data_IF_386871707269
#
_entry.id   IF_386871707269
#
_cell.length_a   1.000
_cell.length_b   1.000
_cell.length_c   1.000
_cell.angle_alpha   90.00
_cell.angle_beta   90.00
_cell.angle_gamma   90.00
#
_symmetry.space_group_name_H-M   'P 1'
#
loop_
_entity.id
_entity.type
_entity.pdbx_description
1 polymer ?
#
# COMPACT_ATOMS: atom_id res chain seq x y z
N UNK A 1 2.90 70.10 1.76
CA UNK A 1 3.21 68.53 0.68
C UNK A 1 2.56 69.30 -0.31
N UNK A 2 3.60 69.09 -1.41
CA UNK A 2 3.42 69.08 -2.77
C UNK A 2 2.54 68.11 -3.32
N UNK A 3 0.83 67.92 -3.71
CA UNK A 3 0.23 67.01 -4.40
C UNK A 3 0.50 66.79 -5.75
N UNK A 4 0.90 65.66 -6.86
CA UNK A 4 0.70 65.49 -8.09
C UNK A 4 -1.10 65.58 -8.03
N UNK A 5 -1.72 66.02 -9.08
CA UNK A 5 -2.95 65.33 -9.88
C UNK A 5 -2.86 65.27 -10.95
N UNK A 6 -2.71 64.30 -11.66
CA UNK A 6 -2.90 63.83 -12.82
C UNK A 6 -3.23 62.60 -13.26
N UNK A 7 -3.92 62.29 -14.50
CA UNK A 7 -4.19 61.42 -14.96
C UNK A 7 -3.56 60.57 -15.53
N UNK A 8 -2.29 61.25 -16.46
CA UNK A 8 -1.25 60.42 -17.26
C UNK A 8 -0.18 61.01 -16.41
N UNK A 9 0.92 59.71 -16.33
CA UNK A 9 2.49 59.94 -16.54
C UNK A 9 3.38 59.08 -18.03
N UNK A 10 3.90 60.21 -18.61
CA UNK A 10 4.58 59.80 -19.75
C UNK A 10 5.91 59.91 -19.80
N UNK A 11 6.49 59.06 -20.16
CA UNK A 11 8.20 59.23 -20.30
C UNK A 11 8.42 59.89 -21.58
N UNK A 12 9.22 61.23 -21.43
CA UNK A 12 9.91 62.62 -22.87
C UNK A 12 9.45 61.70 -23.83
N UNK A 13 10.18 60.67 -24.25
CA UNK A 13 10.21 59.82 -25.27
C UNK A 13 9.02 59.20 -25.47
N UNK A 14 8.34 59.24 -24.79
CA UNK A 14 6.73 58.09 -25.32
C UNK A 14 5.82 58.20 -26.35
N UNK A 15 5.57 57.83 -26.86
CA UNK A 15 4.33 58.45 -27.63
C UNK A 15 2.84 58.50 -27.13
N UNK A 16 2.70 58.09 -26.17
CA UNK A 16 1.07 57.75 -25.02
C UNK A 16 2.02 57.25 -23.47
N UNK A 17 1.02 57.73 -22.79
CA UNK A 17 0.60 57.52 -21.17
C UNK A 17 1.15 55.76 -20.93
N UNK A 18 2.75 55.68 -20.02
CA UNK A 18 3.01 54.71 -19.63
C UNK A 18 2.08 54.29 -18.18
N UNK A 19 1.57 55.42 -17.59
CA UNK A 19 0.94 55.16 -16.72
C UNK A 19 -0.47 56.00 -16.94
N UNK A 20 -1.40 55.24 -17.11
CA UNK A 20 -2.66 55.29 -16.56
C UNK A 20 -3.48 55.45 -15.76
N UNK A 21 -4.24 56.81 -15.12
CA UNK A 21 -5.37 56.51 -13.78
C UNK A 21 -6.38 56.48 -14.89
N UNK A 22 -7.71 55.70 -14.74
CA UNK A 22 -8.95 55.93 -14.62
C UNK A 22 -10.16 56.38 -14.05
N UNK A 23 -10.96 56.86 -14.09
CA UNK A 23 -12.31 57.75 -13.25
C UNK A 23 -12.66 57.12 -12.29
N UNK A 24 -12.14 55.28 -12.50
CA UNK A 24 -12.77 54.08 -11.52
C UNK A 24 -11.54 53.63 -10.60
N UNK A 25 -10.37 54.99 -10.75
CA UNK A 25 -9.27 54.75 -9.91
C UNK A 25 -8.55 53.42 -10.08
N UNK A 26 -8.31 52.77 -11.07
CA UNK A 26 -7.81 51.41 -12.07
C UNK A 26 -6.24 52.33 -12.22
N UNK A 27 -5.08 51.68 -12.19
CA UNK A 27 -3.31 51.93 -12.60
C UNK A 27 -3.65 50.61 -13.60
N UNK A 28 -2.84 51.82 -14.81
CA UNK A 28 -2.19 50.78 -16.03
C UNK A 28 -1.48 51.37 -16.67
N UNK A 29 -0.10 49.92 -16.43
CA UNK A 29 1.19 50.48 -16.92
C UNK A 29 0.99 49.70 -18.10
N UNK A 30 1.36 50.57 -19.16
CA UNK A 30 1.25 50.07 -20.69
C UNK A 30 2.42 48.54 -21.01
N UNK A 31 3.57 48.39 -19.97
CA UNK A 31 4.77 47.84 -20.28
C UNK A 31 5.14 47.06 -18.62
N UNK A 32 6.07 46.35 -18.41
CA UNK A 32 5.97 45.73 -16.83
C UNK A 32 6.30 46.80 -15.73
N UNK A 33 5.68 46.67 -14.72
CA UNK A 33 5.65 47.03 -13.54
C UNK A 33 6.97 47.05 -12.91
N UNK A 34 8.02 47.70 -12.41
CA UNK A 34 8.87 47.11 -11.32
C UNK A 34 8.83 47.56 -10.15
N UNK A 35 9.13 47.03 -9.49
CA UNK A 35 9.12 47.64 -8.01
C UNK A 35 10.03 46.95 -7.48
N UNK A 36 11.00 48.11 -6.69
CA UNK A 36 11.97 47.55 -5.81
C UNK A 36 11.72 47.28 -4.23
N UNK A 37 11.43 46.20 -4.15
CA UNK A 37 11.00 46.35 -2.78
C UNK A 37 9.95 45.05 -2.46
N UNK A 38 9.06 45.09 -1.87
CA UNK A 38 7.38 43.83 -1.90
C UNK A 38 6.44 44.76 -1.65
N UNK A 39 5.51 44.26 -2.58
CA UNK A 39 4.55 44.60 -2.95
C UNK A 39 3.58 43.90 -2.22
N UNK A 40 2.28 44.56 -1.22
CA UNK A 40 1.13 43.96 -0.87
C UNK A 40 0.04 44.66 -1.87
N UNK A 41 -0.50 43.29 -2.52
CA UNK A 41 -1.70 43.04 -2.96
C UNK A 41 -2.90 42.85 -1.68
N UNK A 42 -4.16 43.85 -1.72
CA UNK A 42 -4.92 43.38 -0.53
C UNK A 42 -6.42 42.88 -1.32
N UNK A 43 -6.46 42.60 -2.49
CA UNK A 43 -7.26 42.19 -3.27
C UNK A 43 -7.15 40.77 -3.90
N UNK A 44 -8.02 40.69 -4.76
CA UNK A 44 -7.75 39.30 -5.80
C UNK A 44 -7.30 39.53 -7.02
N UNK A 45 -5.77 39.03 -7.58
CA UNK A 45 -4.34 39.45 -8.18
C UNK A 45 -5.16 38.12 -9.61
N UNK A 46 -5.62 38.58 -10.79
CA UNK A 46 -6.02 37.97 -11.81
C UNK A 46 -4.59 37.79 -12.29
N UNK A 47 -4.30 37.01 -13.07
CA UNK A 47 -2.91 36.93 -13.73
C UNK A 47 -3.46 36.21 -15.18
N UNK A 48 -3.10 36.40 -16.07
CA UNK A 48 -3.45 35.58 -16.97
C UNK A 48 -2.94 33.93 -17.18
N UNK A 49 -3.36 33.02 -17.61
CA UNK A 49 -3.37 31.67 -18.05
C UNK A 49 -1.17 31.65 -18.05
N UNK A 50 -1.04 30.43 -17.99
CA UNK A 50 0.45 30.45 -18.03
C UNK A 50 1.33 31.28 -17.29
N UNK A 51 1.06 32.87 -16.43
CA UNK A 51 1.86 33.54 -16.28
C UNK A 51 2.85 33.34 -14.83
N UNK A 52 2.32 32.68 -14.13
CA UNK A 52 2.83 31.82 -12.82
C UNK A 52 3.73 30.14 -13.03
N UNK A 53 4.92 30.37 -13.29
CA UNK A 53 5.42 29.48 -13.80
C UNK A 53 6.32 28.37 -12.57
N UNK A 54 6.74 27.24 -12.49
CA UNK A 54 6.81 26.64 -11.56
C UNK A 54 8.06 26.73 -10.75
N UNK A 55 9.02 27.66 -11.59
CA UNK A 55 10.32 28.65 -10.79
C UNK A 55 9.45 30.16 -9.95
N UNK A 56 8.83 30.13 -10.13
CA UNK A 56 7.97 31.38 -9.17
C UNK A 56 7.52 30.79 -8.16
N UNK A 57 7.56 29.70 -7.85
CA UNK A 57 6.92 29.45 -6.37
C UNK A 57 7.71 28.80 -5.88
N UNK A 58 8.04 29.27 -4.76
CA UNK A 58 9.88 29.19 -3.45
C UNK A 58 9.12 27.70 -2.88
N UNK A 59 8.92 26.90 -3.80
CA UNK A 59 8.44 25.11 -3.01
C UNK A 59 9.88 24.98 -2.74
N UNK A 60 9.93 24.41 -1.87
CA UNK A 60 10.75 22.98 -1.55
C UNK A 60 10.48 21.56 -1.93
N UNK A 61 12.00 20.81 -2.82
CA UNK A 61 11.81 19.63 -3.09
C UNK A 61 11.79 20.02 -4.79
N UNK A 62 11.53 19.40 -5.80
CA UNK A 62 11.59 18.76 -7.48
C UNK A 62 10.35 19.04 -7.46
N UNK A 63 9.73 19.99 -8.31
CA UNK A 63 8.77 19.38 -9.65
C UNK A 63 8.52 18.71 -10.62
N UNK A 64 7.62 17.23 -11.06
CA UNK A 64 7.98 16.51 -11.58
C UNK A 64 6.52 16.45 -12.29
N UNK A 65 6.24 15.09 -13.25
CA UNK A 65 4.97 14.38 -13.37
C UNK A 65 4.30 13.56 -12.44
N UNK A 66 5.49 13.31 -11.42
CA UNK A 66 4.95 12.53 -10.30
C UNK A 66 5.09 12.90 -9.14
N UNK A 67 5.26 14.73 -9.11
CA UNK A 67 4.96 15.48 -7.84
C UNK A 67 4.16 16.11 -7.65
N UNK A 68 3.16 16.46 -6.57
CA UNK A 68 2.22 17.90 -6.04
C UNK A 68 2.53 18.49 -5.03
N UNK A 69 2.18 19.98 -5.48
CA UNK A 69 2.44 21.26 -4.79
C UNK A 69 1.54 21.01 -3.29
N UNK A 70 2.26 20.39 -2.12
CA UNK A 70 1.07 20.35 -1.08
C UNK A 70 1.28 21.86 0.12
N UNK A 71 0.14 21.95 0.75
CA UNK A 71 -0.24 22.74 1.30
C UNK A 71 0.90 23.77 2.33
N UNK A 72 1.99 23.02 2.56
CA UNK A 72 3.09 23.36 3.35
C UNK A 72 4.26 24.07 2.14
N UNK A 73 3.78 24.29 1.36
CA UNK A 73 4.21 24.31 -0.39
C UNK A 73 5.91 23.96 -0.25
N UNK A 74 5.76 22.58 -0.58
CA UNK A 74 6.64 21.69 -0.69
C UNK A 74 6.29 20.60 -1.76
N UNK A 75 6.88 20.35 -2.93
CA UNK A 75 6.52 19.38 -3.49
C UNK A 75 6.76 18.02 -3.13
N UNK A 76 5.84 17.15 -3.05
CA UNK A 76 6.17 15.87 -2.81
C UNK A 76 5.40 14.61 -3.62
N UNK A 77 5.61 13.52 -3.36
CA UNK A 77 5.68 12.40 -4.60
C UNK A 77 3.80 12.06 -3.41
N UNK A 78 2.78 11.63 -4.33
CA UNK A 78 2.02 11.32 -4.00
C UNK A 78 1.95 9.51 -3.36
N UNK A 79 1.71 9.82 -2.09
CA UNK A 79 1.54 8.29 -1.44
C UNK A 79 0.43 7.31 -2.22
N UNK A 80 1.39 6.26 -2.74
CA UNK A 80 1.23 5.29 -3.60
C UNK A 80 0.02 4.24 -2.69
N UNK A 81 -1.00 4.30 -2.29
CA UNK A 81 -1.65 3.44 -1.64
C UNK A 81 -1.58 3.32 -0.05
N UNK A 82 -2.20 2.14 0.19
CA UNK A 82 -1.85 2.39 1.57
C UNK A 82 -0.87 1.06 1.71
N UNK A 83 -0.96 0.26 0.85
CA UNK A 83 0.37 -0.58 0.73
C UNK A 83 1.15 -0.51 -0.64
N UNK A 84 2.42 -0.47 -0.17
CA UNK A 84 3.50 -0.71 -1.61
C UNK A 84 3.90 -2.10 -2.10
N UNK A 85 3.65 -3.17 -1.48
CA UNK A 85 4.09 -4.48 -2.16
C UNK A 85 3.38 -5.68 -1.59
N UNK A 86 2.78 -6.84 -2.68
CA UNK A 86 2.18 -7.89 -2.19
C UNK A 86 2.72 -9.02 -2.48
N UNK A 87 3.09 -10.03 -1.65
CA UNK A 87 3.12 -11.86 -2.12
C UNK A 87 2.29 -12.29 -1.02
N UNK A 88 1.77 -13.72 -1.90
CA UNK A 88 1.24 -14.69 -1.97
C UNK A 88 2.12 -15.93 -1.96
N UNK A 89 2.54 -16.55 -0.99
CA UNK A 89 3.04 -18.02 -0.44
C UNK A 89 1.99 -19.22 0.28
N UNK A 90 2.14 -20.32 -0.04
CA UNK A 90 1.45 -21.16 0.40
C UNK A 90 1.73 -22.42 0.17
N UNK A 91 1.04 -23.91 -1.09
CA UNK A 91 0.93 -25.34 -1.07
C UNK A 91 0.04 -25.13 -2.61
N UNK A 92 1.04 -25.26 -3.46
CA UNK A 92 -0.04 -26.02 -4.88
C UNK A 92 1.09 -27.46 -5.19
N UNK A 93 -0.24 -28.15 -5.70
CA UNK A 93 -0.02 -29.92 -5.28
C UNK A 93 -0.80 -29.86 -7.09
N UNK A 94 -0.11 -30.63 -7.46
CA UNK A 94 -0.71 -31.07 -8.95
C UNK A 94 -1.87 -32.03 -8.49
N UNK A 95 -2.82 -31.76 -9.53
CA UNK A 95 -4.42 -32.34 -9.66
C UNK A 95 -4.38 -34.09 -9.51
N UNK A 96 -5.20 -34.33 -8.58
CA UNK A 96 -5.40 -35.56 -7.85
C UNK A 96 -4.26 -35.76 -7.04
N UNK A 97 -3.85 -34.87 -6.06
CA UNK A 97 -2.73 -35.00 -5.15
C UNK A 97 -3.38 -34.59 -4.12
N UNK A 98 -3.73 -35.41 -2.64
CA UNK A 98 -3.78 -35.30 -1.83
C UNK A 98 -3.41 -34.28 -1.12
N UNK A 99 -3.42 -33.50 0.40
CA UNK A 99 -2.48 -32.64 0.71
C UNK A 99 -1.86 -33.27 2.01
N UNK A 100 -1.90 -34.48 2.44
CA UNK A 100 -2.04 -35.08 3.23
C UNK A 100 -2.40 -35.67 4.53
N UNK A 101 -1.83 -36.46 5.71
CA UNK A 101 -2.42 -36.96 6.78
C UNK A 101 -2.58 -35.51 7.65
N UNK A 102 -3.39 -35.22 8.35
CA UNK A 102 -3.90 -34.24 9.62
C UNK A 102 -4.10 -35.08 10.65
N UNK A 103 -2.81 -35.31 11.44
CA UNK A 103 -2.64 -36.04 12.38
C UNK A 103 -3.05 -34.90 13.75
N UNK A 104 -3.80 -35.40 14.70
CA UNK A 104 -4.49 -34.54 15.90
C UNK A 104 -3.36 -34.78 17.08
N UNK A 105 -3.79 -34.05 18.33
CA UNK A 105 -3.14 -34.04 19.57
C UNK A 105 -1.78 -33.28 19.57
N UNK A 106 -1.56 -31.92 18.27
CA UNK A 106 -0.85 -31.47 19.01
C UNK A 106 -0.72 -30.17 17.60
N UNK A 107 -0.40 -29.32 17.54
CA UNK A 107 -0.37 -28.05 16.53
C UNK A 107 0.93 -28.60 15.85
N UNK A 108 0.26 -28.87 14.07
CA UNK A 108 1.27 -29.33 12.82
C UNK A 108 1.27 -27.85 12.53
N UNK A 109 2.97 -28.05 11.75
CA UNK A 109 3.55 -26.63 10.77
C UNK A 109 2.76 -27.22 9.50
N UNK A 110 2.28 -26.30 9.02
CA UNK A 110 1.40 -26.03 7.60
C UNK A 110 2.19 -26.57 6.44
N UNK A 111 2.59 -26.95 5.48
CA UNK A 111 2.98 -26.55 4.20
C UNK A 111 3.15 -25.23 3.53
N UNK A 112 4.17 -24.67 3.01
CA UNK A 112 4.64 -22.93 2.23
C UNK A 112 6.20 -23.48 2.07
N UNK A 113 5.47 -23.85 0.98
CA UNK A 113 7.10 -24.38 -0.10
C UNK A 113 6.92 -23.65 -1.53
N UNK A 114 6.07 -23.08 -1.83
CA UNK A 114 6.10 -22.36 -2.83
C UNK A 114 5.43 -20.45 -3.11
N UNK A 115 6.36 -20.13 -3.44
CA UNK A 115 5.85 -18.34 -3.85
C UNK A 115 5.44 -18.52 -4.98
N UNK A 116 3.93 -18.26 -4.64
CA UNK A 116 2.96 -18.37 -5.71
C UNK A 116 2.80 -16.65 -6.54
N UNK A 117 3.14 -15.65 -6.07
CA UNK A 117 3.59 -14.26 -5.90
C UNK A 117 4.54 -13.71 -5.28
N UNK A 118 5.24 -12.38 -5.70
CA UNK A 118 6.05 -12.16 -4.83
C UNK A 118 7.09 -11.13 -6.19
N UNK A 119 6.63 -10.45 -6.74
CA UNK A 119 7.05 -9.50 -7.44
C UNK A 119 8.18 -8.29 -6.61
N UNK A 120 7.72 -8.26 -5.81
CA UNK A 120 8.78 -7.33 -4.90
C UNK A 120 9.95 -7.97 -4.13
N UNK A 121 9.76 -8.82 -4.10
CA UNK A 121 10.64 -9.62 -3.32
C UNK A 121 10.62 -9.46 -1.30
N UNK A 122 9.75 -9.48 -1.18
CA UNK A 122 9.07 -8.77 0.47
C UNK A 122 9.03 -10.05 1.09
N UNK A 123 9.12 -11.50 0.83
CA UNK A 123 9.39 -12.86 0.96
C UNK A 123 10.30 -13.98 0.79
N UNK A 124 11.30 -14.48 1.47
CA UNK A 124 11.96 -15.32 1.69
C UNK A 124 11.05 -16.81 2.22
N UNK A 125 11.23 -17.96 1.65
CA UNK A 125 10.76 -19.31 2.05
C UNK A 125 12.26 -20.24 2.14
N UNK A 126 11.69 -20.61 3.60
CA UNK A 126 12.53 -22.42 3.94
C UNK A 126 11.90 -22.52 5.45
N UNK A 127 12.11 -24.26 5.08
CA UNK A 127 11.27 -25.31 6.11
C UNK A 127 10.04 -25.15 6.59
N UNK A 128 9.39 -24.60 5.10
CA UNK A 128 7.83 -24.47 5.56
C UNK A 128 7.54 -22.85 6.42
N UNK A 129 8.34 -21.77 6.37
CA UNK A 129 8.22 -20.32 6.68
C UNK A 129 8.33 -19.56 5.75
N UNK A 130 7.87 -18.72 5.72
CA UNK A 130 8.35 -17.48 5.65
C UNK A 130 8.90 -16.26 6.24
N UNK A 131 9.90 -15.32 5.48
CA UNK A 131 10.92 -14.53 6.39
C UNK A 131 10.13 -13.34 5.88
N UNK A 132 10.09 -12.07 6.44
CA UNK A 132 10.01 -10.81 6.32
C UNK A 132 11.13 -9.67 7.02
N UNK A 133 11.09 -8.91 6.30
CA UNK A 133 12.26 -8.01 6.78
C UNK A 133 11.59 -7.18 7.50
N UNK A 134 12.48 -5.58 8.20
CA UNK A 134 11.38 -4.55 8.94
C UNK A 134 10.52 -3.90 7.98
N UNK A 135 9.30 -4.01 8.77
CA UNK A 135 8.48 -3.16 8.33
C UNK A 135 6.85 -3.62 8.77
N UNK A 136 5.76 -2.53 8.13
CA UNK A 136 4.46 -3.25 8.67
C UNK A 136 4.11 -4.10 7.51
N UNK A 137 2.91 -4.90 7.93
CA UNK A 137 1.96 -6.06 7.24
C UNK A 137 1.01 -5.91 7.20
N UNK A 138 0.23 -6.53 6.86
CA UNK A 138 -1.15 -7.19 6.66
C UNK A 138 -0.68 -8.40 6.47
N UNK A 139 -1.13 -9.50 7.20
CA UNK A 139 -0.84 -11.05 7.03
C UNK A 139 -2.54 -11.50 7.09
N UNK A 140 -2.99 -12.08 6.08
CA UNK A 140 -4.32 -13.05 5.78
C UNK A 140 -3.36 -14.42 5.12
N UNK A 141 -4.16 -15.67 6.09
CA UNK A 141 -3.96 -16.82 5.70
C UNK A 141 -4.93 -17.66 5.41
N UNK A 142 -5.72 -18.58 4.82
CA UNK A 142 -6.60 -19.87 5.00
C UNK A 142 -6.00 -21.61 4.51
N UNK A 143 -6.45 -21.93 5.90
CA UNK A 143 -6.06 -23.25 5.49
C UNK A 143 -7.26 -24.60 5.75
N UNK A 144 -7.12 -25.34 5.04
CA UNK A 144 -8.32 -26.14 4.79
C UNK A 144 -7.77 -27.38 5.44
N UNK A 145 -9.33 -28.09 5.84
CA UNK A 145 -8.92 -29.16 6.59
C UNK A 145 -10.48 -30.33 6.56
N UNK A 146 -10.06 -31.92 5.98
CA UNK A 146 -10.96 -32.27 5.48
C UNK A 146 -11.22 -33.58 6.58
N UNK A 147 -12.38 -33.73 6.33
CA UNK A 147 -13.22 -34.97 7.64
C UNK A 147 -12.02 -34.88 9.38
N UNK A 148 -12.24 -33.52 9.96
CA UNK A 148 -11.01 -33.67 11.13
C UNK A 148 -11.80 -33.26 12.47
N UNK A 149 -13.32 -33.13 12.50
CA UNK A 149 -14.09 -32.71 13.26
C UNK A 149 -13.49 -31.41 13.75
N UNK A 150 -13.31 -30.43 14.69
CA UNK A 150 -13.00 -29.15 14.92
C UNK A 150 -11.24 -28.80 14.60
N UNK A 151 -11.52 -27.88 13.97
CA UNK A 151 -9.61 -27.50 13.81
C UNK A 151 -9.60 -25.94 13.83
N UNK A 152 -8.78 -25.49 13.99
CA UNK A 152 -8.17 -24.01 13.84
C UNK A 152 -6.88 -23.75 13.77
N UNK A 153 -6.33 -22.60 12.77
CA UNK A 153 -4.63 -22.17 12.73
C UNK A 153 -4.61 -21.20 13.17
N UNK A 154 -2.61 -21.20 13.67
CA UNK A 154 -2.78 -19.96 13.96
C UNK A 154 -1.35 -19.67 13.33
N UNK A 155 -1.23 -18.38 13.41
CA UNK A 155 0.26 -17.21 13.04
C UNK A 155 1.31 -17.34 13.96
N UNK A 156 2.24 -18.18 13.84
CA UNK A 156 3.50 -18.07 14.79
C UNK A 156 4.83 -17.38 14.58
N UNK A 157 5.37 -16.45 15.04
CA UNK A 157 6.71 -16.08 14.84
C UNK A 157 7.49 -17.00 15.63
N UNK A 158 8.28 -17.87 14.87
CA UNK A 158 9.57 -18.83 14.96
C UNK A 158 10.85 -17.75 15.49
N UNK A 159 10.94 -17.10 15.51
CA UNK A 159 12.11 -16.29 15.46
C UNK A 159 11.86 -15.40 17.22
N UNK A 160 10.81 -15.34 17.44
CA UNK A 160 10.62 -14.80 18.70
C UNK A 160 10.03 -16.23 19.53
N UNK A 161 9.63 -17.07 19.37
CA UNK A 161 8.71 -18.37 19.81
C UNK A 161 7.53 -17.83 20.02
N UNK A 162 7.01 -17.10 19.63
CA UNK A 162 5.76 -16.59 20.21
C UNK A 162 3.85 -16.57 19.35
N UNK A 163 3.17 -17.00 19.63
CA UNK A 163 1.86 -17.41 19.01
C UNK A 163 1.09 -15.40 18.62
N UNK A 164 1.24 -15.21 17.46
CA UNK A 164 0.71 -14.08 17.15
C UNK A 164 -0.49 -13.38 16.32
N UNK A 165 -1.31 -14.48 16.20
CA UNK A 165 -2.83 -14.18 15.97
C UNK A 165 -3.51 -15.48 15.97
N UNK A 166 -4.23 -16.55 16.46
CA UNK A 166 -5.17 -17.08 16.08
C UNK A 166 -6.47 -16.88 14.74
N UNK A 167 -6.37 -17.89 13.93
CA UNK A 167 -7.37 -17.83 13.23
C UNK A 167 -8.77 -18.91 13.74
N UNK A 168 -9.74 -19.15 12.67
CA UNK A 168 -11.05 -19.16 12.89
C UNK A 168 -10.93 -20.55 13.71
N UNK A 169 -11.72 -20.38 14.18
CA UNK A 169 -12.18 -22.05 14.97
C UNK A 169 -13.21 -22.37 14.14
N UNK A 170 -13.21 -23.75 13.18
CA UNK A 170 -13.96 -24.48 12.44
C UNK A 170 -14.35 -25.99 12.65
N UNK A 171 -15.64 -26.09 12.34
CA UNK A 171 -15.86 -28.13 12.30
C UNK A 171 -16.72 -28.14 10.88
N UNK A 172 -15.77 -29.49 10.73
CA UNK A 172 -16.27 -30.23 9.97
C UNK A 172 -16.60 -31.30 10.05
N UNK A 173 -18.20 -31.64 9.63
CA UNK A 173 -19.27 -32.54 9.63
C UNK A 173 -19.17 -33.32 8.60
N UNK A 174 -18.99 -35.13 8.60
CA UNK A 174 -19.10 -36.02 7.63
C UNK A 174 -18.31 -35.49 6.28
N UNK A 175 -18.20 -36.13 5.13
CA UNK A 175 -17.37 -35.41 4.31
C UNK A 175 -17.32 -34.02 3.66
N UNK A 176 -17.30 -33.42 4.31
CA UNK A 176 -16.88 -32.14 4.10
C UNK A 176 -15.65 -31.44 4.03
N UNK A 177 -14.95 -30.26 3.45
CA UNK A 177 -14.01 -29.21 3.96
C UNK A 177 -14.44 -28.13 4.14
N UNK A 178 -13.70 -27.95 5.29
CA UNK A 178 -13.75 -25.82 6.07
C UNK A 178 -12.56 -25.64 5.90
N UNK A 179 -12.30 -24.60 6.02
CA UNK A 179 -10.71 -23.40 6.19
C UNK A 179 -10.81 -22.57 7.28
N UNK A 180 -10.14 -23.21 7.94
CA UNK A 180 -9.76 -21.94 9.52
C UNK A 180 -8.75 -20.83 8.34
N UNK A 181 -9.20 -19.02 8.14
CA UNK A 181 -8.70 -18.65 7.86
C UNK A 181 -8.38 -17.32 9.24
N UNK A 182 -7.29 -16.55 9.17
CA UNK A 182 -7.17 -15.50 10.10
C UNK A 182 -6.45 -14.60 9.55
N UNK A 183 -6.41 -12.93 9.92
CA UNK A 183 -5.78 -11.90 9.41
C UNK A 183 -5.62 -11.16 10.80
N UNK A 184 -3.64 -10.80 10.28
CA UNK A 184 -3.47 -9.70 11.33
C UNK A 184 -2.81 -8.79 10.84
N UNK A 185 -2.48 -7.64 11.21
CA UNK A 185 -1.33 -6.63 10.78
C UNK A 185 -0.34 -6.30 11.84
N UNK A 186 1.20 -6.99 11.96
CA UNK A 186 1.97 -6.70 12.23
C UNK A 186 3.03 -5.51 12.02
N UNK A 187 3.88 -4.64 13.09
CA UNK A 187 5.00 -4.25 12.75
C UNK A 187 6.24 -4.94 13.47
N UNK A 188 7.09 -5.01 12.66
CA UNK A 188 8.51 -5.95 12.77
C UNK A 188 9.18 -4.64 12.49
N UNK A 189 10.88 -4.83 13.60
CA UNK A 189 11.93 -4.28 12.77
C UNK A 189 12.89 -4.71 12.85
N UNK A 190 13.12 -6.16 12.40
CA UNK A 190 14.07 -6.57 11.87
C UNK A 190 13.57 -8.13 11.40
N UNK A 191 14.34 -8.71 10.78
CA UNK A 191 14.19 -9.77 10.04
C UNK A 191 13.50 -11.02 10.98
N UNK A 192 12.23 -11.48 10.18
CA UNK A 192 11.62 -12.64 11.16
C UNK A 192 10.82 -13.88 10.64
N UNK A 193 10.77 -14.90 11.12
CA UNK A 193 10.80 -16.01 10.45
C UNK A 193 9.24 -16.61 11.53
N UNK A 194 7.72 -17.06 10.12
CA UNK A 194 6.82 -17.04 10.76
C UNK A 194 6.25 -18.71 10.22
N UNK A 195 5.59 -19.36 10.63
CA UNK A 195 4.49 -20.46 10.10
C UNK A 195 3.48 -20.21 10.62
N UNK A 196 2.51 -20.96 9.60
CA UNK A 196 1.30 -21.22 10.27
C UNK A 196 1.33 -22.90 11.05
N UNK A 197 0.61 -23.03 11.94
CA UNK A 197 0.62 -23.66 12.88
C UNK A 197 -1.29 -24.04 12.76
N UNK A 198 -1.77 -25.49 12.63
CA UNK A 198 -2.75 -26.25 12.67
C UNK A 198 -2.99 -27.39 14.33
N UNK A 199 -4.08 -26.91 14.35
CA UNK A 199 -4.21 -28.24 15.38
C UNK A 199 -5.62 -28.74 14.91
N UNK A 200 -6.30 -29.57 15.00
CA UNK A 200 -7.31 -30.53 14.31
C UNK A 200 -7.81 -31.59 15.90
N UNK A 201 -9.08 -31.86 15.78
CA UNK A 201 -9.83 -33.06 17.03
C UNK A 201 -9.66 -34.46 16.61
N UNK A 202 -9.54 -34.60 15.40
CA UNK A 202 -9.78 -36.14 14.82
C UNK A 202 -8.21 -36.13 13.70
N UNK A 203 -8.08 -37.10 13.89
CA UNK A 203 -6.90 -37.78 12.68
C UNK A 203 -7.84 -38.10 11.62
N UNK A 204 -7.10 -37.51 10.28
CA UNK A 204 -7.64 -38.21 9.21
C UNK A 204 -6.57 -37.78 8.09
N UNK A 205 -6.14 -39.37 7.70
CA UNK A 205 -5.08 -39.87 7.00
C UNK A 205 -5.23 -39.71 5.37
N UNK A 206 -3.92 -39.55 4.55
CA UNK A 206 -4.39 -39.08 3.34
C UNK A 206 -4.42 -37.78 2.81
N UNK A 207 -5.85 -37.43 3.14
CA UNK A 207 -6.08 -36.14 2.82
C UNK A 207 -6.76 -35.16 3.75
N UNK A 208 -6.97 -35.43 5.39
CA UNK A 208 -6.59 -34.70 6.50
C UNK A 208 -6.56 -33.07 6.27
N UNK A 209 -5.29 -32.60 5.52
CA UNK A 209 -4.57 -31.35 5.20
C UNK A 209 -5.51 -30.51 4.25
N UNK A 210 -6.66 -31.10 3.97
CA UNK A 210 -7.02 -30.89 2.50
C UNK A 210 -7.64 -31.34 1.40
N UNK A 211 -8.33 -31.54 0.84
CA UNK A 211 -9.01 -32.02 -0.51
C UNK A 211 -8.92 -31.34 -1.89
N UNK A 212 -8.00 -32.11 -2.77
CA UNK A 212 -8.17 -31.45 -4.36
C UNK A 212 -9.32 -31.61 -4.91
N UNK A 213 -9.64 -30.48 -5.57
CA UNK A 213 -10.76 -30.35 -6.98
C UNK A 213 -10.72 -31.55 -7.34
N UNK A 214 -9.66 -32.26 -8.14
CA UNK A 214 -10.12 -33.16 -9.14
C UNK A 214 -10.32 -33.10 -10.25
N UNK A 215 -10.27 -31.98 -10.91
CA UNK A 215 -10.76 -31.51 -12.21
C UNK A 215 -9.69 -31.90 -13.09
N UNK A 216 -10.18 -32.77 -14.49
CA UNK A 216 -9.47 -33.02 -15.52
C UNK A 216 -8.87 -31.84 -15.84
N UNK A 217 -9.84 -30.13 -15.76
CA UNK A 217 -9.46 -29.27 -16.42
C UNK A 217 -8.14 -28.37 -16.27
N UNK A 218 -8.14 -28.88 -15.04
CA UNK A 218 -6.60 -27.93 -14.28
C UNK A 218 -5.65 -29.09 -14.04
N UNK A 219 -4.43 -28.44 -14.59
CA UNK A 219 -3.31 -28.91 -14.03
C UNK A 219 -2.60 -28.80 -12.65
N UNK A 220 -3.02 -27.87 -11.78
CA UNK A 220 -3.01 -28.08 -9.98
C UNK A 220 -3.97 -27.05 -9.17
N UNK A 221 -3.56 -27.45 -7.93
CA UNK A 221 -4.79 -26.72 -7.21
C UNK A 221 -3.47 -25.96 -6.02
N UNK A 222 -4.42 -25.14 -5.52
CA UNK A 222 -3.97 -24.00 -4.90
C UNK A 222 -4.46 -24.60 -3.47
N UNK A 223 -3.88 -25.09 -2.67
CA UNK A 223 -4.59 -25.96 -1.25
C UNK A 223 -4.47 -25.22 -0.50
N UNK A 224 -3.47 -24.25 0.04
CA UNK A 224 -3.40 -23.32 1.26
C UNK A 224 -2.72 -21.79 1.00
N UNK A 225 -2.75 -20.52 1.01
CA UNK A 225 -2.15 -19.68 1.15
C UNK A 225 -1.63 -19.01 2.52
N UNK A 226 -0.81 -17.86 2.32
CA UNK A 226 -0.71 -17.06 3.09
C UNK A 226 -0.32 -15.70 2.05
N UNK A 227 -1.15 -14.57 2.43
CA UNK A 227 -1.45 -13.42 1.49
C UNK A 227 -0.72 -12.52 2.28
N UNK A 228 0.33 -11.38 1.69
CA UNK A 228 1.06 -10.31 2.70
C UNK A 228 0.71 -9.07 1.79
N UNK A 229 0.87 -8.06 2.56
CA UNK A 229 0.42 -7.20 2.10
C UNK A 229 1.46 -6.16 2.82
N UNK A 230 2.69 -5.36 2.14
CA UNK A 230 3.61 -4.67 2.90
C UNK A 230 2.67 -2.87 3.10
N UNK A 231 2.78 -2.08 4.35
CA UNK A 231 2.17 -0.88 4.06
C UNK A 231 3.62 -0.21 3.55
N UNK A 232 2.85 1.19 3.26
CA UNK A 232 3.85 1.95 2.31
C UNK A 232 4.97 2.94 3.17
#
# INVERSE_FOLDING_TARGET
MAKVITTELQHSGASGANITLDSSKNVTCENNLTVDGTTTLTGAVELPDDTVDIADLSASGTASSSTYLRGDNAWATPVSGLYSSYAMVGERLANETAAGTFTSGAYRIRIIDEEISDVDGIVSLSSNQFTLQAGTYLIWWSYPAYIVDKHHTKLYNVTDSADVAAGEACKVNGSSQTRSSGMTRITITGAKAFEIRHMCASTKDSNGLGEEANSSSMSDNIISWVQIWKEA
#
